data_IF_062968308108
#
_entry.id   IF_062968308108
#
_cell.length_a   1.000
_cell.length_b   1.000
_cell.length_c   1.000
_cell.angle_alpha   90.00
_cell.angle_beta   90.00
_cell.angle_gamma   90.00
#
_symmetry.space_group_name_H-M   'P 1'
#
loop_
_entity.id
_entity.type
_entity.pdbx_description
1 polymer ?
#
# COMPACT_ATOMS: atom_id res chain seq x y z
N UNK A 1 -0.35 -8.45 15.88
CA UNK A 1 -0.52 -8.16 14.58
C UNK A 1 0.62 -7.53 13.72
N UNK A 2 1.37 -7.99 12.89
CA UNK A 2 2.55 -7.45 12.00
C UNK A 2 1.78 -5.55 12.03
N UNK A 3 2.15 -4.98 12.28
CA UNK A 3 2.50 -3.37 12.29
C UNK A 3 2.38 -3.48 10.81
N UNK A 4 1.58 -1.70 10.19
CA UNK A 4 1.54 -1.42 9.12
C UNK A 4 2.99 -0.78 8.98
N UNK A 5 3.67 -0.55 9.82
CA UNK A 5 5.14 -0.09 9.71
C UNK A 5 6.03 -1.15 9.37
N UNK A 6 5.88 -2.41 9.78
CA UNK A 6 6.73 -3.62 9.83
C UNK A 6 6.53 -3.77 7.94
N UNK A 7 5.82 -3.54 7.49
CA UNK A 7 5.05 -4.20 6.27
C UNK A 7 5.88 -3.10 5.32
N UNK A 8 5.41 -1.95 5.74
CA UNK A 8 6.08 -0.96 4.86
C UNK A 8 7.68 -0.66 4.87
N UNK A 9 8.08 -1.17 5.75
CA UNK A 9 9.94 -0.87 6.21
C UNK A 9 10.55 -2.14 5.25
N UNK A 10 9.71 -3.16 4.94
CA UNK A 10 10.06 -4.46 4.54
C UNK A 10 10.53 -3.94 3.31
N UNK A 11 9.18 -3.82 2.86
CA UNK A 11 8.81 -3.20 1.02
C UNK A 11 10.01 -2.14 0.68
N UNK A 12 10.29 -1.22 1.39
CA UNK A 12 11.42 0.10 1.41
C UNK A 12 12.68 -0.49 1.33
N UNK A 13 12.70 -1.58 2.17
CA UNK A 13 14.19 -2.32 2.58
C UNK A 13 14.28 -3.04 1.14
N UNK A 14 13.36 -3.85 0.66
CA UNK A 14 13.93 -4.60 -0.15
C UNK A 14 14.34 -3.90 -1.75
N UNK A 15 13.21 -3.09 -1.68
CA UNK A 15 13.14 -1.68 -3.22
C UNK A 15 14.40 -1.02 -2.74
N UNK A 16 14.97 -0.64 -2.24
CA UNK A 16 16.49 0.24 -1.89
C UNK A 16 17.28 -0.95 -2.14
N UNK A 17 17.51 -2.01 -1.66
CA UNK A 17 17.93 -3.14 -1.75
C UNK A 17 18.42 -3.34 -3.51
N UNK A 18 17.40 -3.85 -3.94
CA UNK A 18 17.06 -4.21 -5.33
C UNK A 18 17.59 -3.33 -6.15
N UNK A 19 17.31 -1.72 -5.52
CA UNK A 19 17.57 -0.64 -6.61
C UNK A 19 18.99 -0.95 -6.60
N UNK A 20 19.71 -0.80 -5.32
CA UNK A 20 21.61 -0.73 -5.69
C UNK A 20 21.97 -2.00 -6.11
N UNK A 21 21.29 -2.64 -5.98
CA UNK A 21 21.92 -4.00 -6.76
C UNK A 21 21.51 -3.48 -8.67
N UNK A 22 20.34 -3.12 -9.04
CA UNK A 22 20.23 -2.90 -10.40
C UNK A 22 21.31 -1.52 -11.08
N UNK A 23 21.43 -0.51 -10.23
CA UNK A 23 22.64 0.60 -10.36
C UNK A 23 22.85 1.14 -11.03
N UNK A 24 21.25 1.31 -11.72
CA UNK A 24 20.60 2.53 -12.65
C UNK A 24 19.48 2.89 -12.25
N UNK A 25 19.12 4.22 -12.12
CA UNK A 25 17.71 4.87 -11.71
C UNK A 25 16.99 5.45 -12.90
N UNK A 26 16.40 3.82 -13.56
CA UNK A 26 15.43 3.89 -14.45
C UNK A 26 14.04 3.61 -14.29
N UNK A 27 12.96 4.31 -15.03
CA UNK A 27 11.84 4.35 -14.43
C UNK A 27 11.21 2.64 -14.42
N UNK A 28 12.19 1.92 -15.34
CA UNK A 28 11.60 0.68 -15.49
C UNK A 28 11.93 -0.35 -14.53
N UNK A 29 13.65 -0.22 -14.04
CA UNK A 29 14.25 -0.60 -13.00
C UNK A 29 13.54 -0.38 -11.65
N UNK A 30 12.64 0.86 -11.49
CA UNK A 30 12.04 1.12 -10.48
C UNK A 30 11.07 -0.21 -10.01
N UNK A 31 10.10 0.33 -11.28
CA UNK A 31 9.10 -0.85 -11.64
C UNK A 31 9.57 -2.51 -11.32
N UNK A 32 10.37 -2.89 -11.13
CA UNK A 32 11.33 -4.27 -11.27
C UNK A 32 11.33 -4.33 -9.87
N UNK A 33 12.27 -3.34 -8.99
CA UNK A 33 12.54 -3.20 -7.28
C UNK A 33 11.33 -3.22 -6.68
N UNK A 34 10.23 -2.61 -7.15
CA UNK A 34 8.84 -2.46 -6.82
C UNK A 34 7.81 -4.10 -6.78
N UNK A 35 8.50 -4.50 -7.88
CA UNK A 35 7.46 -5.76 -8.30
C UNK A 35 8.36 -6.62 -7.31
N UNK A 36 9.82 -7.04 -7.23
CA UNK A 36 10.60 -7.74 -6.73
C UNK A 36 10.17 -7.17 -4.55
N UNK A 37 9.97 -6.08 -4.82
CA UNK A 37 9.67 -6.06 -3.07
C UNK A 37 8.41 -6.20 -2.84
N UNK A 38 6.69 -6.30 -3.93
CA UNK A 38 5.89 -6.49 -3.56
C UNK A 38 5.96 -8.22 -3.52
N UNK A 39 7.11 -8.93 -4.42
CA UNK A 39 6.50 -10.23 -4.28
C UNK A 39 7.40 -11.05 -2.65
N UNK A 40 8.26 -10.22 -2.62
CA UNK A 40 8.78 -11.14 -0.83
C UNK A 40 8.33 -10.83 -0.07
N UNK A 41 7.02 -9.07 -0.25
CA UNK A 41 6.22 -9.14 0.78
C UNK A 41 4.77 -9.56 1.05
N UNK A 42 4.21 -10.61 -0.13
CA UNK A 42 3.27 -11.16 -0.12
C UNK A 42 3.85 -12.63 0.37
N UNK A 43 5.03 -13.20 0.10
CA UNK A 43 5.67 -14.96 1.09
C UNK A 43 5.26 -14.17 2.46
N UNK A 44 5.73 -13.14 3.63
CA UNK A 44 4.95 -12.76 4.64
C UNK A 44 3.92 -12.40 4.67
N UNK A 45 2.68 -11.37 3.80
CA UNK A 45 1.83 -11.04 4.22
C UNK A 45 0.68 -12.19 3.89
N UNK A 46 0.58 -12.75 3.11
CA UNK A 46 -0.15 -13.50 2.66
C UNK A 46 -0.58 -14.34 3.42
N UNK A 47 -0.02 -15.55 4.40
CA UNK A 47 -0.11 -16.24 5.18
C UNK A 47 -1.07 -15.40 6.63
N UNK A 48 -0.88 -14.45 6.81
CA UNK A 48 -1.03 -13.45 7.60
C UNK A 48 -2.38 -12.41 7.18
N UNK A 49 -2.79 -12.57 6.09
CA UNK A 49 -3.99 -11.99 5.26
C UNK A 49 -5.44 -13.25 4.67
N UNK A 50 -4.47 -14.36 4.62
CA UNK A 50 -5.13 -15.73 4.75
C UNK A 50 -6.20 -15.83 6.21
N UNK A 51 -4.84 -15.54 7.24
CA UNK A 51 -5.55 -15.87 8.56
C UNK A 51 -6.64 -14.94 8.89
N UNK A 52 -6.55 -13.73 8.75
CA UNK A 52 -7.08 -12.53 9.11
C UNK A 52 -8.67 -13.13 8.15
N UNK A 53 -8.78 -13.26 7.05
CA UNK A 53 -9.87 -13.33 5.74
C UNK A 53 -10.47 -14.30 6.45
N UNK A 54 -10.22 -15.76 7.07
CA UNK A 54 -10.89 -16.99 7.51
C UNK A 54 -11.05 -16.49 8.98
N UNK A 55 -10.62 -15.10 9.56
CA UNK A 55 -11.16 -14.93 11.12
C UNK A 55 -12.55 -14.17 10.84
N UNK A 56 -12.43 -13.26 9.77
CA UNK A 56 -13.38 -12.10 9.99
C UNK A 56 -14.44 -12.65 9.13
N UNK A 57 -14.62 -14.35 7.82
CA UNK A 57 -15.55 -14.77 7.74
C UNK A 57 -15.94 -15.74 8.97
N UNK A 58 -15.66 -16.24 10.04
CA UNK A 58 -15.76 -16.64 10.95
C UNK A 58 -17.42 -15.62 11.42
N UNK A 59 -18.25 -16.35 11.45
CA UNK A 59 -19.85 -15.30 11.70
C UNK A 59 -20.41 -15.08 10.78
N UNK A 60 -19.95 -15.54 9.08
CA UNK A 60 -21.06 -14.90 8.11
C UNK A 60 -20.99 -15.72 7.47
N UNK A 61 -22.69 -16.14 6.94
CA UNK A 61 -23.12 -17.75 6.03
C UNK A 61 -23.95 -18.06 7.11
N UNK A 62 -24.44 -18.85 6.15
CA UNK A 62 -25.73 -20.15 6.85
C UNK A 62 -25.42 -20.89 7.59
N UNK A 63 -24.04 -21.31 7.91
CA UNK A 63 -23.18 -22.17 9.39
C UNK A 63 -22.97 -21.12 10.03
N UNK A 64 -24.23 -20.66 11.01
CA UNK A 64 -23.37 -20.17 12.52
C UNK A 64 -23.32 -21.52 13.26
N UNK A 65 -21.90 -21.73 12.98
CA UNK A 65 -21.24 -22.41 14.23
C UNK A 65 -21.13 -21.71 15.34
N UNK A 66 -22.30 -22.48 15.94
CA UNK A 66 -22.13 -21.45 17.71
C UNK A 66 -20.98 -21.70 18.82
N UNK A 67 -19.86 -21.74 18.21
CA UNK A 67 -18.40 -21.78 18.36
C UNK A 67 -17.69 -21.09 17.91
N UNK A 68 -17.03 -20.48 18.49
CA UNK A 68 -15.55 -19.56 17.87
C UNK A 68 -14.46 -20.80 17.56
N UNK A 69 -14.04 -20.91 16.79
CA UNK A 69 -13.79 -22.12 16.30
C UNK A 69 -11.83 -21.63 15.82
N UNK A 70 -12.11 -20.03 15.78
CA UNK A 70 -10.61 -19.44 15.94
C UNK A 70 -10.16 -18.95 17.35
N UNK A 71 -9.00 -18.50 18.24
CA UNK A 71 -9.23 -17.12 19.64
C UNK A 71 -8.28 -16.82 18.86
N UNK A 72 -7.06 -16.65 17.99
CA UNK A 72 -6.80 -15.58 17.19
C UNK A 72 -6.07 -15.81 16.38
N UNK A 73 -5.90 -15.23 14.76
CA UNK A 73 -5.12 -15.25 14.14
C UNK A 73 -4.06 -16.64 13.83
N UNK A 74 -3.20 -16.47 14.31
CA UNK A 74 -2.26 -17.78 15.17
C UNK A 74 -3.01 -18.88 15.11
N UNK A 75 -3.49 -19.27 16.22
CA UNK A 75 -4.32 -20.16 16.26
C UNK A 75 -4.99 -20.84 14.57
N UNK A 76 -5.97 -20.02 14.33
CA UNK A 76 -6.11 -20.15 13.01
C UNK A 76 -5.48 -20.43 11.85
N UNK A 77 -4.17 -19.91 12.01
CA UNK A 77 -2.64 -20.41 10.71
C UNK A 77 -2.64 -22.18 11.58
N UNK A 78 -2.36 -22.14 12.76
CA UNK A 78 -1.97 -23.46 13.47
C UNK A 78 -2.47 -24.32 12.55
N UNK A 79 -4.23 -24.38 13.14
CA UNK A 79 -5.39 -25.44 12.52
C UNK A 79 -5.45 -25.39 10.98
N UNK A 80 -4.99 -24.71 10.38
CA UNK A 80 -5.04 -24.90 8.99
C UNK A 80 -3.97 -25.47 8.54
N UNK A 81 -2.70 -25.25 9.16
CA UNK A 81 -1.55 -26.07 8.98
C UNK A 81 -2.10 -27.40 9.29
N UNK A 82 -2.33 -27.97 10.48
CA UNK A 82 -2.37 -29.47 10.51
C UNK A 82 -3.44 -29.81 10.23
N UNK A 83 -4.66 -29.15 9.08
CA UNK A 83 -5.50 -29.67 8.52
C UNK A 83 -5.25 -29.92 7.25
N UNK A 84 -4.55 -29.21 6.74
CA UNK A 84 -4.46 -29.03 5.29
C UNK A 84 -3.33 -28.66 4.63
N UNK A 85 -2.16 -28.17 5.86
CA UNK A 85 -0.57 -28.46 5.53
C UNK A 85 -0.32 -27.69 4.46
N UNK A 86 1.35 -27.09 4.53
CA UNK A 86 1.37 -26.40 3.49
C UNK A 86 0.72 -25.85 2.32
N UNK A 87 -0.12 -26.85 1.85
CA UNK A 87 -0.69 -26.64 0.92
C UNK A 87 -1.94 -25.99 1.02
N UNK A 88 -2.75 -25.59 2.37
CA UNK A 88 -4.06 -25.02 2.53
C UNK A 88 -3.54 -23.70 2.40
N UNK A 89 -2.52 -23.58 3.47
CA UNK A 89 -1.66 -22.10 3.52
C UNK A 89 -1.29 -21.54 2.26
N UNK A 90 -0.83 -21.96 1.11
CA UNK A 90 -0.38 -21.72 -0.44
C UNK A 90 -1.81 -21.43 -1.01
N UNK A 91 -2.82 -22.19 -0.23
CA UNK A 91 -4.02 -21.60 -1.28
C UNK A 91 -4.61 -20.20 -1.34
N UNK A 92 -4.30 -19.36 -2.50
CA UNK A 92 -5.01 -18.55 -2.62
C UNK A 92 -3.25 -17.26 -2.85
N UNK A 93 -2.06 -17.72 -2.12
CA UNK A 93 -0.94 -17.12 -2.35
C UNK A 93 -0.32 -16.79 -3.93
N UNK A 94 -1.31 -17.68 -5.28
CA UNK A 94 -0.64 -17.21 -6.51
C UNK A 94 -1.39 -15.94 -6.83
N UNK A 95 -2.82 -16.49 -6.46
CA UNK A 95 -3.68 -15.12 -6.89
C UNK A 95 -2.97 -13.52 -6.00
N UNK A 96 -2.40 -13.60 -4.72
CA UNK A 96 -2.19 -12.76 -4.54
C UNK A 96 -1.11 -12.01 -4.82
N UNK A 97 0.16 -13.14 -4.82
CA UNK A 97 1.58 -12.67 -5.82
C UNK A 97 1.26 -11.98 -7.25
N UNK A 98 0.09 -12.50 -7.70
CA UNK A 98 -0.07 -12.01 -8.97
C UNK A 98 -0.64 -10.64 -9.10
N UNK A 99 -1.59 -10.38 -8.10
CA UNK A 99 -1.71 -9.05 -7.68
C UNK A 99 -1.00 -8.13 -7.11
N UNK A 100 -0.23 -8.43 -6.03
CA UNK A 100 0.54 -7.05 -5.73
C UNK A 100 1.88 -6.74 -6.11
N UNK A 101 2.50 -8.16 -7.05
CA UNK A 101 3.56 -7.55 -7.85
C UNK A 101 3.53 -6.52 -8.54
N UNK A 102 2.47 -6.89 -9.57
CA UNK A 102 2.25 -5.05 -10.37
C UNK A 102 1.82 -4.21 -10.10
N UNK A 103 0.80 -4.20 -8.56
CA UNK A 103 0.77 -3.40 -7.80
C UNK A 103 1.91 -2.60 -7.49
N UNK A 104 2.74 -3.16 -7.28
CA UNK A 104 3.77 -2.58 -6.11
C UNK A 104 4.58 -2.18 -7.41
N UNK A 105 4.89 -2.22 -8.85
CA UNK A 105 5.84 -2.02 -9.75
C UNK A 105 5.02 -1.13 -10.44
N UNK A 106 3.96 -0.91 -10.47
CA UNK A 106 3.14 0.33 -11.28
C UNK A 106 2.87 1.68 -9.98
N UNK A 107 2.83 1.38 -8.83
CA UNK A 107 3.28 2.41 -7.93
C UNK A 107 4.63 3.11 -7.66
N UNK A 108 5.28 2.22 -8.15
CA UNK A 108 6.80 3.11 -7.52
C UNK A 108 7.39 3.84 -9.19
N UNK A 109 6.83 2.70 -10.22
CA UNK A 109 7.24 3.45 -11.51
C UNK A 109 6.61 4.70 -11.62
N UNK A 110 5.07 4.92 -11.44
CA UNK A 110 4.16 6.05 -11.27
C UNK A 110 4.57 6.95 -10.36
N UNK A 111 5.41 6.61 -9.16
CA UNK A 111 6.33 7.49 -8.04
C UNK A 111 7.19 8.54 -8.52
N UNK A 112 8.21 7.41 -9.18
CA UNK A 112 8.83 7.89 -10.05
C UNK A 112 9.22 9.34 -11.26
N UNK A 113 8.22 8.65 -11.98
CA UNK A 113 8.05 9.18 -13.00
C UNK A 113 6.91 10.28 -12.51
N UNK A 114 6.73 10.19 -11.59
CA UNK A 114 5.88 12.00 -11.35
C UNK A 114 6.67 12.82 -10.60
N UNK A 115 7.58 12.27 -9.65
CA UNK A 115 8.73 13.19 -8.57
C UNK A 115 9.50 13.93 -9.79
N UNK A 116 9.95 12.37 -10.71
CA UNK A 116 10.90 13.22 -11.92
C UNK A 116 10.13 14.62 -12.50
N UNK A 117 8.69 14.74 -13.16
CA UNK A 117 7.96 15.05 -14.05
C UNK A 117 8.17 16.50 -12.83
N UNK A 118 7.78 16.94 -11.65
CA UNK A 118 7.67 17.51 -11.01
C UNK A 118 8.80 18.37 -10.43
N UNK A 119 10.45 17.77 -10.73
CA UNK A 119 11.07 18.15 -10.21
C UNK A 119 11.11 18.40 -8.98
N UNK A 120 10.94 17.07 -8.19
CA UNK A 120 11.20 17.47 -6.69
C UNK A 120 12.47 17.19 -6.22
N UNK A 121 13.39 18.63 -6.13
CA UNK A 121 14.56 18.84 -5.61
C UNK A 121 14.35 19.16 -3.87
N UNK A 122 14.88 18.92 -3.28
CA UNK A 122 15.29 18.83 -1.75
C UNK A 122 15.24 19.80 -1.37
N UNK A 123 15.51 21.28 -1.99
CA UNK A 123 15.85 22.68 -1.56
C UNK A 123 14.37 23.42 -1.92
N UNK A 124 13.43 22.94 -2.50
CA UNK A 124 12.33 23.70 -3.01
C UNK A 124 11.36 23.24 -2.08
N UNK A 125 10.74 24.99 -1.52
CA UNK A 125 9.75 24.65 -0.36
C UNK A 125 8.77 24.03 -0.26
N UNK A 126 8.25 23.93 -1.82
CA UNK A 126 6.88 22.64 -2.44
C UNK A 126 7.43 21.05 -2.77
N UNK A 127 8.39 20.84 -1.88
CA UNK A 127 8.54 19.78 -2.00
C UNK A 127 8.00 18.32 -1.45
N UNK A 128 7.34 18.79 0.04
CA UNK A 128 6.40 18.17 0.63
C UNK A 128 4.80 17.55 -0.29
N UNK A 129 4.45 19.12 -0.60
CA UNK A 129 2.87 18.74 -1.37
C UNK A 129 3.33 18.36 -2.58
N UNK A 130 4.55 18.48 -3.35
CA UNK A 130 4.61 17.53 -4.58
C UNK A 130 4.51 16.11 -4.46
N UNK A 131 5.76 15.92 -3.30
CA UNK A 131 5.64 14.13 -2.81
C UNK A 131 4.61 13.87 -2.55
N UNK A 132 3.78 14.21 -1.68
CA UNK A 132 1.71 13.68 -1.44
C UNK A 132 0.88 13.63 -2.71
N UNK A 133 1.16 14.69 -3.81
CA UNK A 133 0.37 14.66 -5.16
C UNK A 133 1.38 13.40 -5.79
N UNK A 134 2.57 13.58 -5.74
CA UNK A 134 3.08 12.11 -6.54
C UNK A 134 3.12 10.74 -6.07
N UNK A 135 2.64 10.73 -4.98
CA UNK A 135 2.48 9.66 -4.30
C UNK A 135 1.00 9.03 -4.17
N UNK A 136 0.13 10.15 -4.20
CA UNK A 136 -1.62 9.94 -4.43
C UNK A 136 -1.38 9.63 -6.05
N UNK A 137 -1.44 10.24 -6.92
CA UNK A 137 -1.14 9.56 -8.58
C UNK A 137 -0.80 8.46 -8.86
N UNK A 138 0.33 8.14 -8.01
CA UNK A 138 0.84 6.86 -8.19
C UNK A 138 -0.20 5.95 -7.32
N UNK A 139 -0.50 5.92 -6.43
CA UNK A 139 -1.73 5.40 -5.32
C UNK A 139 -2.73 5.15 -6.30
N UNK A 140 -3.56 6.05 -7.13
CA UNK A 140 -4.48 5.90 -8.18
C UNK A 140 -4.46 5.04 -9.09
N UNK A 141 -2.84 5.25 -10.21
CA UNK A 141 -2.47 4.42 -10.73
C UNK A 141 -2.52 2.49 -10.33
N UNK A 142 -1.66 2.67 -8.88
CA UNK A 142 -1.49 1.02 -8.29
C UNK A 142 -2.86 0.72 -8.51
N UNK A 143 -3.81 1.55 -7.96
CA UNK A 143 -5.23 0.53 -7.50
C UNK A 143 -5.96 0.94 -8.83
N UNK A 144 -5.54 1.72 -10.16
CA UNK A 144 -6.49 0.98 -11.76
C UNK A 144 -5.79 -0.74 -11.70
N UNK A 145 -4.85 -1.09 -11.95
CA UNK A 145 -3.96 -1.96 -12.12
C UNK A 145 -4.39 -3.23 -11.45
N UNK A 146 -4.97 -2.84 -9.70
CA UNK A 146 -5.24 -4.30 -9.46
C UNK A 146 -6.19 -4.21 -9.39
N UNK A 147 -7.71 -3.16 -9.49
CA UNK A 147 -8.98 -3.34 -9.58
C UNK A 147 -9.38 -4.58 -10.38
N UNK A 148 -9.48 -4.77 -11.67
CA UNK A 148 -9.60 -6.11 -12.27
C UNK A 148 -9.65 -7.40 -11.84
N UNK A 149 -8.41 -7.33 -10.82
CA UNK A 149 -7.73 -8.73 -9.99
C UNK A 149 -8.65 -8.46 -8.63
N UNK A 150 -9.13 -7.51 -8.53
CA UNK A 150 -10.21 -7.97 -7.40
C UNK A 150 -11.13 -7.68 -7.55
N UNK A 151 -11.94 -7.67 -8.74
CA UNK A 151 -13.61 -7.59 -9.33
C UNK A 151 -13.65 -8.96 -9.81
N UNK A 152 -12.28 -10.17 -9.96
CA UNK A 152 -12.27 -11.40 -10.41
C UNK A 152 -12.58 -12.05 -9.10
N UNK A 153 -11.73 -11.40 -8.21
CA UNK A 153 -11.44 -12.11 -6.99
C UNK A 153 -12.83 -11.71 -5.82
N UNK A 154 -13.99 -10.86 -6.04
CA UNK A 154 -14.73 -10.78 -5.35
C UNK A 154 -15.81 -11.61 -5.94
N UNK A 155 -15.70 -11.64 -7.52
CA UNK A 155 -16.95 -12.61 -8.01
C UNK A 155 -16.29 -14.27 -7.71
N UNK A 156 -15.36 -14.53 -7.96
CA UNK A 156 -14.81 -15.69 -7.62
C UNK A 156 -15.23 -16.55 -5.92
N UNK A 157 -15.36 -15.14 -4.92
CA UNK A 157 -15.48 -15.36 -3.93
C UNK A 157 -17.06 -15.12 -3.42
N UNK A 158 -17.88 -15.12 -4.21
CA UNK A 158 -19.37 -14.45 -3.86
C UNK A 158 -19.72 -16.06 -4.76
N UNK A 159 -19.07 -16.29 -5.24
CA UNK A 159 -19.69 -17.77 -6.13
C UNK A 159 -19.70 -18.84 -5.15
N UNK A 160 -20.30 -19.62 -5.26
CA UNK A 160 -20.72 -20.92 -4.46
C UNK A 160 -21.42 -20.77 -2.99
N UNK A 161 -21.30 -19.34 -2.83
CA UNK A 161 -22.86 -18.81 -2.14
C UNK A 161 -24.42 -19.05 -2.13
N UNK A 162 -24.90 -20.16 -1.77
CA UNK A 162 -25.90 -20.86 -1.86
C UNK A 162 -26.32 -22.02 -2.74
N UNK A 163 -25.19 -22.94 -2.81
CA UNK A 163 -24.35 -24.01 -3.01
C UNK A 163 -24.50 -24.15 -4.65
N UNK A 164 -24.63 -23.16 -5.83
CA UNK A 164 -24.25 -23.33 -7.16
C UNK A 164 -23.21 -22.88 -7.66
N UNK A 165 -22.35 -23.38 -7.84
CA UNK A 165 -20.63 -22.68 -8.65
C UNK A 165 -21.16 -22.50 -9.95
N UNK A 166 -20.22 -21.16 -10.12
CA UNK A 166 -20.64 -20.30 -11.66
C UNK A 166 -19.33 -20.75 -12.48
N UNK A 167 -18.27 -20.55 -11.52
CA UNK A 167 -16.98 -20.53 -12.08
C UNK A 167 -16.25 -21.92 -12.00
N UNK A 168 -15.12 -22.52 -12.83
CA UNK A 168 -14.24 -22.96 -12.57
C UNK A 168 -13.27 -23.22 -12.43
N UNK A 169 -12.83 -21.36 -12.11
CA UNK A 169 -11.43 -20.83 -11.79
C UNK A 169 -11.28 -19.74 -12.06
N UNK A 170 -10.26 -18.63 -12.05
CA UNK A 170 -9.78 -17.80 -12.77
C UNK A 170 -9.71 -16.99 -13.89
N UNK A 171 -9.64 -18.00 -14.43
CA UNK A 171 -9.76 -18.00 -15.97
C UNK A 171 -11.27 -17.79 -16.65
N UNK A 172 -12.06 -19.08 -16.22
CA UNK A 172 -13.23 -19.53 -16.72
C UNK A 172 -14.29 -17.58 -15.95
N UNK A 173 -13.85 -17.23 -15.04
CA UNK A 173 -14.25 -16.06 -14.27
C UNK A 173 -14.04 -15.13 -15.69
N UNK A 174 -13.02 -14.99 -15.85
CA UNK A 174 -12.60 -13.83 -16.56
C UNK A 174 -13.18 -13.98 -18.15
N UNK A 175 -13.44 -14.97 -18.45
CA UNK A 175 -13.58 -15.18 -19.89
C UNK A 175 -15.14 -14.90 -19.67
N UNK A 176 -15.99 -15.50 -19.14
CA UNK A 176 -17.07 -15.53 -18.42
C UNK A 176 -18.03 -14.24 -18.28
N UNK A 177 -17.01 -13.81 -17.73
CA UNK A 177 -17.73 -12.11 -17.64
C UNK A 177 -17.31 -11.23 -18.18
N UNK A 178 -16.76 -11.49 -19.41
CA UNK A 178 -16.07 -11.00 -20.45
C UNK A 178 -17.26 -11.00 -21.68
N UNK A 179 -17.53 -12.23 -21.51
CA UNK A 179 -18.16 -12.45 -22.70
C UNK A 179 -19.81 -11.98 -22.09
N UNK A 180 -20.49 -12.23 -20.80
CA UNK A 180 -21.29 -11.65 -20.34
C UNK A 180 -21.54 -9.85 -19.79
N UNK A 181 -21.01 -9.42 -19.62
CA UNK A 181 -20.99 -8.08 -19.57
C UNK A 181 -20.03 -7.25 -20.45
N UNK A 182 -19.37 -7.37 -20.90
CA UNK A 182 -17.94 -6.84 -21.37
C UNK A 182 -16.66 -6.37 -20.80
N UNK A 183 -16.05 -5.28 -21.34
CA UNK A 183 -14.91 -4.99 -21.00
C UNK A 183 -15.05 -3.71 -19.26
N UNK A 184 -16.78 -3.32 -19.73
CA UNK A 184 -16.58 -2.56 -18.45
C UNK A 184 -17.28 -3.15 -17.29
N UNK A 185 -17.19 -4.71 -17.00
CA UNK A 185 -17.39 -5.23 -15.68
C UNK A 185 -16.40 -5.34 -14.75
N UNK A 186 -14.81 -5.22 -15.37
CA UNK A 186 -13.74 -4.72 -14.99
C UNK A 186 -13.44 -3.67 -13.68
N UNK A 187 -14.48 -2.48 -14.66
CA UNK A 187 -14.18 -1.06 -13.88
C UNK A 187 -15.64 -0.61 -13.01
N UNK A 188 -16.19 -1.89 -13.08
CA UNK A 188 -17.60 -1.31 -12.08
C UNK A 188 -17.19 -1.43 -10.55
N UNK A 189 -17.40 -0.51 -10.20
CA UNK A 189 -16.89 -0.21 -8.86
C UNK A 189 -16.07 0.65 -8.47
N UNK A 190 -15.49 1.00 -9.33
CA UNK A 190 -13.96 1.97 -9.63
C UNK A 190 -14.52 3.24 -8.94
N UNK A 191 -15.42 3.75 -9.54
CA UNK A 191 -16.10 4.78 -8.58
C UNK A 191 -16.31 4.88 -7.27
N UNK A 192 -16.90 3.70 -6.68
CA UNK A 192 -17.04 3.78 -4.76
C UNK A 192 -15.19 3.77 -4.28
N UNK A 193 -14.67 2.99 -4.79
CA UNK A 193 -13.31 3.14 -4.68
C UNK A 193 -12.97 4.25 -4.51
N UNK A 194 -12.97 5.20 -5.77
CA UNK A 194 -12.11 6.39 -5.66
C UNK A 194 -12.86 7.25 -5.18
N UNK A 195 -14.10 7.40 -4.31
CA UNK A 195 -14.87 7.96 -3.52
C UNK A 195 -14.46 7.72 -2.40
N UNK A 196 -14.50 6.73 -1.92
CA UNK A 196 -13.71 6.37 -0.35
C UNK A 196 -12.14 6.68 -0.61
N UNK A 197 -11.22 7.07 -1.69
CA UNK A 197 -9.82 7.30 -1.40
C UNK A 197 -9.68 8.52 -1.50
N UNK A 198 -11.02 9.55 -1.64
CA UNK A 198 -11.34 10.65 -1.50
C UNK A 198 -11.11 11.33 -0.05
N UNK A 199 -12.31 11.05 1.04
CA UNK A 199 -11.95 11.17 2.37
C UNK A 199 -10.42 10.61 2.85
N UNK A 200 -9.76 9.58 2.61
CA UNK A 200 -8.31 9.11 3.30
C UNK A 200 -7.28 9.79 2.60
N UNK A 201 -7.33 10.36 1.18
CA UNK A 201 -6.97 11.37 0.85
C UNK A 201 -6.53 12.95 1.64
N UNK A 202 -7.82 13.17 1.44
CA UNK A 202 -7.63 14.65 2.20
C UNK A 202 -7.64 14.66 3.19
N UNK A 203 -7.94 13.26 4.28
CA UNK A 203 -7.17 13.66 5.92
C UNK A 203 -5.71 13.41 5.66
N UNK A 204 -5.05 12.88 4.65
CA UNK A 204 -3.67 12.84 4.39
C UNK A 204 -3.01 14.17 4.45
N UNK A 205 -3.55 15.03 3.40
CA UNK A 205 -3.01 15.95 3.00
C UNK A 205 -3.43 17.08 4.56
N UNK A 206 -4.42 16.66 5.20
CA UNK A 206 -4.70 17.65 6.39
C UNK A 206 -4.04 17.15 7.11
N UNK A 207 -3.60 16.02 7.71
CA UNK A 207 -2.74 15.26 8.42
C UNK A 207 -1.15 15.90 8.31
N UNK A 208 -0.65 15.89 7.24
CA UNK A 208 1.09 16.86 6.96
C UNK A 208 1.10 17.78 7.19
N UNK A 209 -0.19 18.88 6.76
CA UNK A 209 -0.42 20.38 6.88
C UNK A 209 -0.22 20.41 8.00
N UNK A 210 -0.69 19.98 8.67
CA UNK A 210 -0.75 20.06 10.32
C UNK A 210 0.48 20.05 10.90
N UNK A 211 0.88 19.28 10.87
CA UNK A 211 2.11 18.69 11.41
C UNK A 211 3.39 19.58 10.88
N UNK A 212 3.09 19.92 9.36
CA UNK A 212 4.61 20.75 8.93
C UNK A 212 4.16 22.08 9.68
N UNK A 213 2.76 22.81 9.84
CA UNK A 213 2.74 23.83 10.08
C UNK A 213 3.27 24.08 12.08
N UNK A 214 3.25 22.58 12.40
CA UNK A 214 3.53 22.74 13.98
C UNK A 214 5.25 22.96 13.90
N UNK A 215 6.10 21.97 13.42
CA UNK A 215 7.06 21.65 12.87
C UNK A 215 8.21 22.98 12.86
N UNK A 216 6.92 23.55 12.04
CA UNK A 216 7.64 25.14 11.69
C UNK A 216 7.23 26.44 12.09
N UNK A 217 6.67 26.15 13.67
CA UNK A 217 6.03 26.83 14.38
C UNK A 217 7.27 27.10 15.76
N UNK A 218 7.94 25.22 15.61
CA UNK A 218 9.50 25.56 16.62
C UNK A 218 10.48 25.95 15.50
N UNK A 219 10.65 26.16 14.68
CA UNK A 219 11.66 27.24 13.75
C UNK A 219 11.54 28.84 14.17
N UNK A 220 10.91 28.73 14.53
CA UNK A 220 10.35 30.43 14.71
C UNK A 220 10.86 31.25 16.40
N UNK A 221 11.74 30.10 17.02
CA UNK A 221 12.48 30.85 18.03
C UNK A 221 13.37 31.60 17.62
N UNK A 222 13.50 33.20 17.83
CA UNK A 222 14.28 33.98 17.53
C UNK A 222 15.77 33.80 18.57
N UNK A 223 16.76 33.34 17.75
CA UNK A 223 17.98 33.21 18.63
C UNK A 223 18.56 34.83 19.47
N UNK A 224 18.32 34.73 20.63
CA UNK A 224 18.34 35.48 21.46
C UNK A 224 19.92 35.95 21.21
N UNK A 225 20.27 36.97 20.91
CA UNK A 225 21.84 37.80 20.64
C UNK A 225 22.14 37.67 22.17
N UNK A 226 23.15 37.54 23.16
CA UNK A 226 23.70 38.13 23.60
C UNK A 226 24.80 39.24 23.42
N UNK A 227 23.89 41.10 23.59
CA UNK A 227 25.15 41.69 23.25
C UNK A 227 26.03 41.97 24.74
N UNK A 228 26.86 41.84 24.70
CA UNK A 228 28.12 41.80 25.87
C UNK A 228 28.72 42.70 24.85
N UNK A 229 28.39 43.97 25.06
CA UNK A 229 29.52 44.89 24.84
C UNK A 229 29.77 45.68 26.20
N UNK A 230 31.13 45.46 26.18
CA UNK A 230 32.46 45.80 27.81
C UNK A 230 32.65 47.15 27.51
N UNK A 231 32.23 47.84 27.99
CA UNK A 231 32.50 49.32 27.38
C UNK A 231 34.19 49.66 28.56
N UNK A 232 34.76 50.59 27.82
CA UNK A 232 35.97 51.05 27.69
C UNK A 232 37.76 49.90 27.48
N UNK A 233 38.76 51.07 27.58
CA UNK A 233 39.59 52.51 27.18
C UNK A 233 40.00 52.24 25.86
N UNK A 234 40.35 53.51 25.43
CA UNK A 234 41.10 54.51 25.57
C UNK A 234 41.70 55.38 24.67
N UNK A 235 41.56 56.75 24.90
CA UNK A 235 42.34 58.08 24.44
C UNK A 235 42.88 58.22 22.65
N UNK A 236 42.56 59.70 22.97
CA UNK A 236 43.18 60.88 22.60
C UNK A 236 43.38 61.87 21.35
N UNK A 237 43.53 62.74 21.68
CA UNK A 237 43.86 63.84 19.91
C UNK A 237 42.10 64.62 20.17
N UNK A 238 41.84 65.99 20.00
CA UNK A 238 42.61 66.84 20.46
C UNK A 238 42.16 67.88 21.23
#
# INVERSE_FOLDING_TARGET
MMGLTFINALVFGVQGNTLRALGKDTPLNQFLAGSAAGAIQCIICCPMELAKTRMQLQGTGEYKQKTKNYKNSLDCLIKIYQKEGLRGINRGMVSTFIRETPSFGFYFLTYDCMTRYLGCEAEDSYVIPKLLFSGGMSGIVSWLSTYPMDVIKSRLQADGVGGVTQYKGIMDCVRKSYHEEGWRVFTRGLTSTLLRAFPVNAATFATVTVFLMYMRSDDNIPECEPDLVIHQPSNLQT
#
